data_IF_069980974847
#
_entry.id   IF_069980974847
#
_cell.length_a   1.000
_cell.length_b   1.000
_cell.length_c   1.000
_cell.angle_alpha   90.00
_cell.angle_beta   90.00
_cell.angle_gamma   90.00
#
_symmetry.space_group_name_H-M   'P 1'
#
loop_
_entity.id
_entity.type
_entity.pdbx_description
1 polymer ?
#
# COMPACT_ATOMS: atom_id res chain seq x y z
N UNK A 1 -25.16 4.18 8.02
CA UNK A 1 -24.40 4.56 6.92
C UNK A 1 -24.12 5.54 6.55
N UNK A 2 -23.11 5.97 6.60
CA UNK A 2 -22.27 7.22 6.07
C UNK A 2 -22.15 6.84 4.14
N UNK A 3 -23.07 6.05 3.37
CA UNK A 3 -23.12 5.69 2.19
C UNK A 3 -22.21 5.13 1.34
N UNK A 4 -21.33 4.14 2.34
CA UNK A 4 -20.80 3.08 1.70
C UNK A 4 -21.27 1.75 2.00
N UNK A 5 -21.27 1.52 0.57
CA UNK A 5 -21.83 -0.14 0.22
C UNK A 5 -20.71 -0.87 0.75
N UNK A 6 -20.93 -1.73 1.85
CA UNK A 6 -19.88 -2.83 2.45
C UNK A 6 -20.79 -3.94 2.33
N UNK A 7 -20.15 -5.22 2.76
CA UNK A 7 -20.16 -6.67 3.06
C UNK A 7 -21.03 -5.95 4.89
N UNK A 8 -22.15 -7.03 5.00
CA UNK A 8 -23.05 -6.96 6.17
C UNK A 8 -22.92 -8.18 7.01
N UNK A 9 -22.56 -8.04 8.20
CA UNK A 9 -22.87 -9.32 9.00
C UNK A 9 -24.35 -10.03 8.62
N UNK A 10 -24.19 -11.07 8.47
CA UNK A 10 -25.77 -11.97 8.67
C UNK A 10 -25.58 -12.38 10.48
N UNK A 11 -26.94 -11.85 10.86
CA UNK A 11 -26.69 -12.66 12.23
C UNK A 11 -27.15 -13.90 12.10
N UNK A 12 -27.05 -14.88 13.11
CA UNK A 12 -27.78 -15.86 13.33
C UNK A 12 -28.81 -15.85 13.75
N UNK A 13 -29.71 -16.98 14.46
CA UNK A 13 -31.36 -17.06 14.62
C UNK A 13 -31.31 -16.31 16.16
N UNK A 14 -29.98 -16.62 16.55
CA UNK A 14 -29.77 -16.43 18.00
C UNK A 14 -29.23 -14.86 18.30
N UNK A 15 -29.62 -13.95 17.17
CA UNK A 15 -28.90 -12.42 16.92
C UNK A 15 -27.25 -12.38 17.26
N UNK A 16 -26.56 -13.69 17.46
CA UNK A 16 -25.07 -13.41 16.97
C UNK A 16 -24.42 -13.41 15.82
N UNK A 17 -23.31 -12.60 15.81
CA UNK A 17 -22.32 -12.47 14.56
C UNK A 17 -21.70 -13.71 14.25
N UNK A 18 -21.64 -14.39 14.63
CA UNK A 18 -20.78 -15.80 14.64
C UNK A 18 -21.82 -16.96 14.91
N UNK A 19 -21.89 -17.98 14.00
CA UNK A 19 -22.16 -19.35 14.62
C UNK A 19 -21.13 -20.40 14.94
N UNK A 20 -21.05 -21.25 15.66
CA UNK A 20 -20.29 -22.18 16.43
C UNK A 20 -20.91 -23.37 16.58
N UNK A 21 -20.23 -24.36 15.40
CA UNK A 21 -21.10 -25.05 15.16
C UNK A 21 -20.33 -26.59 16.28
N UNK A 22 -20.70 -28.48 15.54
CA UNK A 22 -20.59 -28.90 17.03
C UNK A 22 -18.95 -29.94 17.46
N UNK A 23 -18.19 -29.11 16.23
CA UNK A 23 -16.53 -29.12 16.25
C UNK A 23 -15.77 -28.05 16.54
N UNK A 24 -16.56 -26.81 17.55
CA UNK A 24 -15.88 -25.94 17.48
C UNK A 24 -15.64 -24.95 16.54
N UNK A 25 -15.74 -25.28 15.58
CA UNK A 25 -15.44 -24.26 14.07
C UNK A 25 -16.89 -23.03 14.26
N UNK A 26 -15.68 -21.46 13.63
CA UNK A 26 -16.61 -20.15 14.03
C UNK A 26 -16.73 -20.28 12.50
N UNK A 27 -18.14 -19.78 12.19
CA UNK A 27 -18.54 -19.24 10.94
C UNK A 27 -19.13 -18.13 11.07
N UNK A 28 -18.55 -17.00 10.37
CA UNK A 28 -19.64 -15.75 9.80
C UNK A 28 -19.91 -15.65 8.69
N UNK A 29 -21.28 -15.50 8.73
CA UNK A 29 -21.93 -15.03 7.08
C UNK A 29 -21.88 -13.59 6.45
N UNK A 30 -21.22 -13.43 5.42
CA UNK A 30 -21.33 -11.92 4.83
C UNK A 30 -22.46 -11.58 3.99
N UNK A 31 -23.41 -10.37 3.50
CA UNK A 31 -23.64 -10.17 2.35
C UNK A 31 -23.26 -10.27 1.34
N UNK A 32 -23.25 -10.77 0.38
CA UNK A 32 -22.85 -10.59 -1.08
C UNK A 32 -22.86 -9.15 -1.69
N UNK A 33 -21.86 -8.18 -2.13
CA UNK A 33 -21.75 -6.89 -2.40
C UNK A 33 -21.69 -6.84 -4.33
N UNK A 34 -22.70 -6.97 -4.85
CA UNK A 34 -22.28 -7.26 -6.36
C UNK A 34 -21.86 -6.05 -7.48
N UNK A 35 -20.85 -6.38 -8.07
CA UNK A 35 -20.14 -5.21 -8.75
C UNK A 35 -18.83 -6.03 -9.74
N UNK A 36 -18.47 -5.04 -10.61
CA UNK A 36 -17.09 -5.73 -11.55
C UNK A 36 -16.11 -4.94 -10.65
N UNK A 37 -14.92 -6.12 -10.65
CA UNK A 37 -14.07 -5.49 -10.09
C UNK A 37 -13.16 -3.83 -10.53
N UNK A 38 -12.48 -3.13 -9.50
CA UNK A 38 -12.09 -2.27 -10.34
C UNK A 38 -10.98 -2.25 -11.97
N UNK A 39 -11.13 -1.75 -12.73
CA UNK A 39 -10.45 -2.37 -13.88
C UNK A 39 -9.35 -1.05 -13.68
N UNK A 40 -7.86 -1.69 -13.70
CA UNK A 40 -6.86 -0.79 -13.57
C UNK A 40 -6.14 -0.09 -15.01
N UNK A 41 -7.08 -0.70 -16.02
CA UNK A 41 -7.14 0.33 -17.28
C UNK A 41 -7.56 1.16 -17.10
N UNK A 42 -8.89 1.47 -17.03
CA UNK A 42 -9.68 2.74 -16.71
C UNK A 42 -8.98 3.49 -15.10
N UNK A 43 -8.31 4.79 -16.06
CA UNK A 43 -8.24 5.86 -15.08
C UNK A 43 -9.61 6.51 -14.09
N UNK A 44 -10.87 6.36 -14.75
CA UNK A 44 -11.80 6.61 -13.52
C UNK A 44 -11.83 5.84 -12.72
N UNK A 45 -12.15 4.99 -12.42
CA UNK A 45 -12.16 3.82 -11.84
C UNK A 45 -11.17 3.60 -10.88
N UNK A 46 -9.72 3.89 -11.24
CA UNK A 46 -9.24 4.30 -10.21
C UNK A 46 -8.85 5.47 -9.27
N UNK A 47 -9.41 6.84 -9.85
CA UNK A 47 -9.59 7.88 -9.24
C UNK A 47 -10.70 7.46 -8.36
N UNK A 48 -12.07 7.43 -8.91
CA UNK A 48 -13.13 6.57 -7.56
C UNK A 48 -12.94 5.80 -6.77
N UNK A 49 -11.73 5.05 -6.76
CA UNK A 49 -10.94 3.86 -5.55
C UNK A 49 -10.40 4.78 -5.21
N UNK A 50 -9.61 5.67 -5.00
CA UNK A 50 -8.83 6.79 -4.39
C UNK A 50 -10.04 7.66 -3.54
N UNK A 51 -11.12 8.12 -3.98
CA UNK A 51 -12.11 8.71 -3.26
C UNK A 51 -12.93 7.93 -2.65
N UNK A 52 -12.81 6.97 -2.94
CA UNK A 52 -13.78 5.74 -2.29
C UNK A 52 -13.49 5.50 -0.90
N UNK A 53 -11.85 5.23 -1.13
CA UNK A 53 -10.86 4.96 0.39
C UNK A 53 -10.82 6.04 1.38
N UNK A 54 -10.39 7.38 0.98
CA UNK A 54 -11.02 8.56 1.90
C UNK A 54 -12.42 8.49 2.22
N UNK A 55 -13.23 8.79 1.48
CA UNK A 55 -14.55 8.32 2.15
C UNK A 55 -14.69 7.08 3.50
N UNK A 56 -14.31 5.83 3.26
CA UNK A 56 -14.00 4.94 4.27
C UNK A 56 -13.06 5.39 5.42
N UNK A 57 -11.89 5.90 5.35
CA UNK A 57 -11.27 6.47 6.03
C UNK A 57 -12.06 7.71 7.27
N UNK A 58 -12.07 8.63 6.27
CA UNK A 58 -13.44 9.97 7.17
C UNK A 58 -14.52 9.06 8.10
N UNK A 59 -15.39 8.28 7.00
CA UNK A 59 -16.18 7.36 8.27
C UNK A 59 -15.97 6.51 9.30
N UNK A 60 -14.87 5.79 9.17
CA UNK A 60 -14.01 5.46 10.23
C UNK A 60 -13.52 6.50 11.59
N UNK A 61 -13.38 7.97 11.39
CA UNK A 61 -13.34 8.66 12.25
C UNK A 61 -14.39 8.91 13.33
N UNK A 62 -15.04 8.92 12.55
CA UNK A 62 -15.91 8.94 13.21
C UNK A 62 -16.59 7.90 14.75
N UNK A 63 -16.13 6.94 14.32
CA UNK A 63 -16.34 5.33 15.14
C UNK A 63 -15.49 6.73 16.73
N UNK A 64 -16.35 6.29 17.69
CA UNK A 64 -15.62 6.88 19.21
C UNK A 64 -15.37 5.99 20.51
N UNK A 65 -15.68 4.46 19.74
CA UNK A 65 -15.27 3.13 21.00
C UNK A 65 -14.08 3.34 20.96
N UNK A 66 -13.57 2.74 21.96
CA UNK A 66 -12.34 2.22 22.37
C UNK A 66 -11.86 1.31 21.39
N UNK A 67 -10.88 1.50 20.37
CA UNK A 67 -10.26 0.01 19.90
C UNK A 67 -9.65 -1.25 20.92
N UNK A 68 -9.84 -2.35 20.34
CA UNK A 68 -9.45 -3.59 20.68
C UNK A 68 -7.90 -3.15 20.61
N UNK A 69 -7.23 -3.85 21.70
CA UNK A 69 -4.99 -4.06 21.03
C UNK A 69 -5.38 -4.62 20.24
N UNK A 70 -5.75 -5.72 20.03
CA UNK A 70 -5.52 -6.74 19.23
C UNK A 70 -5.77 -6.40 17.91
N UNK A 71 -6.34 -5.70 17.31
CA UNK A 71 -6.07 -4.74 16.30
C UNK A 71 -5.27 -3.57 15.98
N UNK A 72 -4.93 -2.97 16.59
CA UNK A 72 -3.80 -2.15 16.84
C UNK A 72 -2.38 -2.47 16.15
N UNK A 73 -1.94 -2.04 15.39
CA UNK A 73 -0.69 -1.68 14.80
C UNK A 73 0.35 -1.50 15.59
N UNK A 74 1.56 -1.47 16.10
CA UNK A 74 2.65 -0.45 16.66
C UNK A 74 3.05 0.03 15.27
N UNK A 75 3.22 1.77 16.35
CA UNK A 75 3.42 2.74 15.11
C UNK A 75 4.77 2.71 14.48
N UNK A 76 5.55 1.99 15.14
CA UNK A 76 6.88 1.87 14.15
C UNK A 76 6.93 0.30 12.94
N UNK A 77 5.99 0.04 13.38
CA UNK A 77 5.52 -1.42 12.53
C UNK A 77 6.22 -1.42 11.28
N UNK A 78 6.05 -0.26 10.00
CA UNK A 78 6.78 0.24 9.40
C UNK A 78 8.34 -0.08 9.13
N UNK A 79 8.50 1.18 9.99
CA UNK A 79 10.40 1.17 10.28
C UNK A 79 11.05 -0.51 10.57
N UNK A 80 10.16 -0.87 11.59
CA UNK A 80 10.65 -2.69 11.97
C UNK A 80 11.11 -3.70 10.87
N UNK A 81 9.81 -3.13 9.82
CA UNK A 81 9.34 -4.04 9.02
C UNK A 81 10.50 -3.73 7.83
N UNK A 82 10.76 -2.81 7.48
CA UNK A 82 11.99 -2.48 6.38
C UNK A 82 13.25 -2.82 6.86
N UNK A 83 13.59 -2.76 8.34
CA UNK A 83 15.00 -3.00 8.71
C UNK A 83 15.08 -4.35 8.68
N UNK A 84 13.73 -5.20 8.85
CA UNK A 84 13.85 -6.43 8.86
C UNK A 84 14.02 -7.33 7.88
N UNK A 85 13.53 -6.28 6.20
CA UNK A 85 13.78 -6.90 4.97
C UNK A 85 15.17 -6.34 4.36
N UNK A 86 15.22 -5.23 4.97
CA UNK A 86 16.97 -4.56 4.41
C UNK A 86 18.18 -6.02 5.50
N UNK A 87 17.76 -6.59 6.43
CA UNK A 87 18.65 -7.36 7.20
C UNK A 87 18.17 -8.93 6.15
N UNK A 88 17.18 -9.19 5.40
CA UNK A 88 16.73 -10.56 4.93
C UNK A 88 17.33 -10.15 3.19
N UNK A 89 17.19 -9.37 2.57
CA UNK A 89 17.86 -8.62 1.61
C UNK A 89 19.30 -8.92 1.34
N UNK A 90 20.23 -8.69 2.78
CA UNK A 90 21.76 -9.19 3.35
C UNK A 90 21.64 -10.07 3.16
N UNK A 91 21.04 -11.57 4.01
CA UNK A 91 21.27 -12.54 4.06
C UNK A 91 20.95 -12.99 1.99
N UNK A 92 20.10 -12.52 1.61
CA UNK A 92 19.85 -13.34 0.17
C UNK A 92 21.48 -12.92 -0.83
N UNK A 93 22.12 -11.83 -0.44
CA UNK A 93 23.06 -11.53 -1.21
C UNK A 93 24.25 -12.11 -0.84
N UNK A 94 24.31 -12.33 0.95
CA UNK A 94 25.39 -12.87 0.73
C UNK A 94 25.69 -14.82 0.67
N UNK A 95 24.17 -15.11 0.35
CA UNK A 95 23.80 -16.80 0.24
C UNK A 95 24.28 -17.01 -1.26
N UNK A 96 23.77 -15.66 -2.11
CA UNK A 96 24.51 -15.51 -3.95
C UNK A 96 25.48 -15.36 -3.89
N UNK A 97 26.13 -14.73 -2.95
CA UNK A 97 27.61 -14.25 -2.91
C UNK A 97 28.48 -16.13 -2.94
N UNK A 98 27.89 -16.59 -2.07
CA UNK A 98 28.90 -17.78 -1.52
C UNK A 98 28.72 -19.15 -2.77
N UNK A 99 28.07 -18.52 -3.20
CA UNK A 99 27.98 -20.07 -4.27
C UNK A 99 29.00 -19.77 -5.61
N UNK A 100 29.45 -20.85 -6.04
CA UNK A 100 30.41 -21.13 -7.35
C UNK A 100 29.89 -20.53 -8.67
N UNK A 101 28.95 -21.24 -8.92
CA UNK A 101 28.22 -20.94 -9.80
C UNK A 101 26.53 -20.43 -9.78
N UNK A 102 26.67 -19.23 -10.41
CA UNK A 102 25.04 -17.90 -10.06
C UNK A 102 24.16 -18.53 -11.36
N UNK A 103 22.77 -19.01 -11.50
CA UNK A 103 22.21 -19.03 -12.53
C UNK A 103 21.90 -17.29 -12.65
N UNK A 104 20.42 -17.29 -13.91
CA UNK A 104 20.55 -15.95 -14.66
C UNK A 104 19.60 -14.85 -13.53
N UNK A 105 18.91 -15.85 -12.49
CA UNK A 105 18.06 -14.63 -11.54
C UNK A 105 19.40 -14.37 -10.68
N UNK A 106 20.19 -14.98 -10.64
CA UNK A 106 21.19 -14.44 -9.58
C UNK A 106 21.74 -13.54 -9.68
N UNK A 107 22.48 -13.76 -10.89
CA UNK A 107 23.47 -12.62 -11.69
C UNK A 107 22.77 -11.20 -11.67
N UNK A 108 21.44 -11.25 -12.20
CA UNK A 108 20.67 -10.08 -12.09
C UNK A 108 20.13 -9.40 -10.72
N UNK A 109 19.83 -10.13 -9.94
CA UNK A 109 19.97 -9.81 -8.64
C UNK A 109 21.13 -9.07 -8.11
N UNK A 110 22.00 -9.76 -7.88
CA UNK A 110 23.36 -9.40 -7.51
C UNK A 110 23.97 -8.01 -8.46
N UNK A 111 23.67 -8.13 -9.35
CA UNK A 111 23.97 -6.80 -10.01
C UNK A 111 23.32 -5.45 -10.14
N UNK A 112 22.36 -5.78 -9.36
CA UNK A 112 21.26 -4.60 -8.97
C UNK A 112 21.63 -4.31 -7.26
N UNK A 113 21.38 -5.22 -6.87
CA UNK A 113 21.38 -5.10 -5.22
C UNK A 113 22.12 -3.89 -4.84
N UNK A 114 23.47 -3.51 -4.58
CA UNK A 114 23.55 -1.73 -4.19
C UNK A 114 22.92 -1.05 -4.73
N UNK A 115 22.35 -0.94 -5.46
CA UNK A 115 21.03 0.45 -6.18
C UNK A 115 20.15 0.17 -5.32
N UNK A 116 19.43 -0.96 -5.07
CA UNK A 116 18.16 -0.84 -4.46
C UNK A 116 18.37 -1.10 -2.84
N UNK A 117 19.49 -1.45 -2.50
CA UNK A 117 19.79 -1.88 -1.32
C UNK A 117 20.37 -0.49 -0.41
N UNK A 118 20.74 0.43 -1.04
CA UNK A 118 20.96 2.27 -0.92
C UNK A 118 19.74 2.32 -0.40
N UNK A 119 18.83 2.49 -1.69
CA UNK A 119 17.74 3.35 -1.56
C UNK A 119 16.38 2.52 -0.30
N UNK A 120 16.71 1.22 0.26
CA UNK A 120 16.08 0.32 1.38
C UNK A 120 16.24 0.93 2.41
N UNK A 121 17.63 1.36 2.72
CA UNK A 121 18.90 1.94 3.55
C UNK A 121 18.58 3.68 4.22
N UNK A 122 18.22 4.01 2.80
CA UNK A 122 17.87 5.71 2.94
C UNK A 122 16.41 5.48 3.80
N UNK A 123 15.41 4.95 2.86
CA UNK A 123 14.13 5.24 3.55
C UNK A 123 14.14 4.58 4.63
N UNK A 124 14.62 3.62 5.35
CA UNK A 124 14.07 3.16 6.44
C UNK A 124 14.87 4.20 7.79
N UNK A 125 15.96 4.78 7.16
CA UNK A 125 16.50 5.69 8.04
C UNK A 125 15.87 7.08 7.93
N UNK A 126 15.29 7.63 7.18
CA UNK A 126 14.17 8.71 6.98
C UNK A 126 12.97 8.39 7.97
N UNK A 127 12.68 7.26 7.77
CA UNK A 127 11.29 6.99 8.78
C UNK A 127 11.66 7.11 9.78
N UNK A 128 12.92 6.25 10.38
CA UNK A 128 13.59 6.81 11.28
C UNK A 128 13.39 7.67 12.09
N UNK A 129 13.90 9.09 11.36
CA UNK A 129 14.43 9.76 11.80
C UNK A 129 12.78 10.65 11.96
N UNK A 130 11.81 10.77 11.10
CA UNK A 130 10.60 11.19 11.32
C UNK A 130 9.99 10.95 13.10
N UNK A 131 10.58 10.22 13.55
CA UNK A 131 9.99 9.96 14.92
C UNK A 131 8.47 9.33 14.95
N UNK A 132 7.70 9.42 16.18
CA UNK A 132 6.05 8.71 16.92
C UNK A 132 5.81 10.35 16.46
N UNK A 133 5.15 11.24 15.54
CA UNK A 133 4.31 12.13 16.02
C UNK A 133 4.03 12.79 14.60
N UNK A 134 2.64 13.05 15.15
CA UNK A 134 1.62 13.53 13.57
C UNK A 134 1.20 12.63 12.64
N UNK A 135 1.44 11.28 12.59
CA UNK A 135 0.78 10.78 12.03
C UNK A 135 -0.38 10.39 12.22
N UNK A 136 -2.04 10.36 11.45
CA UNK A 136 -3.09 10.14 12.07
C UNK A 136 -3.22 8.49 12.09
N UNK A 137 -3.03 7.90 13.32
CA UNK A 137 -3.80 6.49 13.26
C UNK A 137 -5.24 6.46 12.95
N UNK A 138 -5.66 5.22 12.84
CA UNK A 138 -7.07 5.41 12.81
C UNK A 138 -7.21 4.02 12.06
N UNK A 139 -8.82 3.26 11.51
CA UNK A 139 -9.07 2.16 10.85
C UNK A 139 -8.67 1.71 9.40
N UNK A 140 -7.86 1.36 9.20
CA UNK A 140 -7.39 0.79 7.45
C UNK A 140 -8.34 -0.64 7.47
N UNK A 141 -8.16 -0.78 6.09
CA UNK A 141 -9.26 -1.98 5.02
C UNK A 141 -7.73 -2.91 5.23
N UNK A 142 -6.80 -2.24 5.61
CA UNK A 142 -5.17 -3.44 5.54
C UNK A 142 -5.29 -4.17 4.11
N UNK A 143 -5.67 -4.22 2.92
CA UNK A 143 -5.72 -4.88 2.02
C UNK A 143 -6.35 -4.34 0.74
N UNK A 144 -6.62 -2.67 0.67
CA UNK A 144 -7.21 -2.16 -0.10
C UNK A 144 -6.54 -2.27 -1.72
N UNK A 145 -7.43 -2.76 -2.28
CA UNK A 145 -7.03 -3.14 -3.71
C UNK A 145 -7.87 -3.40 -4.78
N UNK A 146 -7.78 -3.46 -6.19
CA UNK A 146 -8.57 -3.56 -7.33
C UNK A 146 -9.87 -4.81 -7.19
N UNK A 147 -9.06 -6.02 -6.64
CA UNK A 147 -10.11 -7.02 -6.59
C UNK A 147 -11.08 -6.60 -4.90
N UNK A 148 -10.77 -6.12 -4.48
CA UNK A 148 -11.94 -5.66 -2.82
C UNK A 148 -12.28 -3.81 -3.29
N UNK A 149 -12.78 -3.68 -4.65
CA UNK A 149 -13.49 -2.62 -4.98
C UNK A 149 -14.12 -2.65 -6.32
N UNK A 150 -15.73 -3.04 -5.80
CA UNK A 150 -16.12 -3.33 -6.86
C UNK A 150 -17.60 -2.25 -7.33
N UNK A 151 -17.43 -2.06 -8.90
CA UNK A 151 -18.24 -1.03 -9.58
C UNK A 151 -19.29 -1.49 -10.02
N UNK A 152 -21.28 -1.07 -9.52
CA UNK A 152 -22.03 -1.62 -9.77
C UNK A 152 -23.00 -0.25 -10.08
N UNK A 153 -24.15 -0.23 -11.00
CA UNK A 153 -25.13 0.78 -11.00
C UNK A 153 -26.09 1.65 -9.61
N UNK A 154 -25.58 0.68 -8.66
CA UNK A 154 -25.68 1.20 -7.04
C UNK A 154 -25.02 1.94 -6.57
N UNK A 155 -23.69 1.87 -7.04
CA UNK A 155 -22.43 2.57 -6.55
C UNK A 155 -21.29 1.74 -6.70
N UNK A 156 -20.11 2.20 -5.96
CA UNK A 156 -18.92 1.63 -5.49
C UNK A 156 -18.92 1.03 -4.25
N UNK A 157 -18.52 -0.11 -4.08
CA UNK A 157 -18.57 -1.20 -2.90
C UNK A 157 -17.11 -1.39 -2.60
N UNK A 158 -16.47 -1.30 -1.26
CA UNK A 158 -15.81 -2.08 -0.58
C UNK A 158 -15.88 -3.16 0.05
N UNK A 159 -14.69 -4.77 -0.07
CA UNK A 159 -15.39 -6.08 0.19
C UNK A 159 -14.04 -6.22 1.04
N UNK A 160 -13.97 -7.39 1.88
CA UNK A 160 -12.97 -8.09 2.33
C UNK A 160 -12.63 -7.06 3.59
N UNK A 161 -12.82 -7.18 4.66
CA UNK A 161 -12.35 -6.66 5.34
C UNK A 161 -11.65 -7.65 6.75
N UNK A 162 -10.71 -8.54 5.91
CA UNK A 162 -10.07 -9.57 6.77
C UNK A 162 -9.02 -9.11 7.06
N UNK A 163 -8.42 -8.08 6.62
CA UNK A 163 -7.05 -7.74 6.95
C UNK A 163 -7.27 -5.90 7.74
N UNK A 164 -8.88 -5.39 8.18
CA UNK A 164 -8.59 -4.76 9.37
C UNK A 164 -8.30 -4.36 10.51
N UNK A 165 -7.39 -3.29 10.43
CA UNK A 165 -6.67 -3.14 11.43
C UNK A 165 -6.76 -1.63 11.92
N UNK A 166 -5.82 -1.07 12.91
CA UNK A 166 -6.14 0.05 13.27
C UNK A 166 -4.04 0.90 12.96
N UNK A 167 -4.16 1.75 12.54
CA UNK A 167 -2.31 1.99 11.80
C UNK A 167 -2.69 3.07 11.45
N UNK A 168 -1.44 3.66 10.68
CA UNK A 168 -1.06 5.07 9.95
C UNK A 168 -2.31 4.50 8.20
N UNK A 169 -3.11 5.54 8.31
CA UNK A 169 -4.37 5.08 7.64
C UNK A 169 -3.61 5.51 5.75
N UNK A 170 -2.75 6.45 5.93
CA UNK A 170 -2.24 6.37 4.45
C UNK A 170 -1.64 5.55 4.05
N UNK A 171 -1.12 4.21 4.65
CA UNK A 171 -0.58 3.33 4.60
C UNK A 171 -1.72 2.59 3.55
N UNK A 172 -3.20 2.50 3.29
CA UNK A 172 -3.95 2.20 2.64
C UNK A 172 -3.74 2.40 1.10
N UNK A 173 -3.60 4.11 1.43
CA UNK A 173 -3.43 4.63 0.11
C UNK A 173 -2.23 4.33 -0.57
N UNK A 174 -1.37 3.97 0.07
CA UNK A 174 0.18 3.82 -0.71
C UNK A 174 0.38 2.32 -0.89
N UNK A 175 -0.17 1.47 -0.75
CA UNK A 175 -0.38 0.21 -1.34
C UNK A 175 -1.70 0.22 -2.08
N UNK A 176 -2.80 1.27 -1.77
CA UNK A 176 -3.47 0.94 -3.50
C UNK A 176 -2.69 1.64 -4.51
N UNK A 177 -2.44 2.63 -4.86
CA UNK A 177 -1.50 3.54 -5.44
C UNK A 177 -0.32 2.54 -5.75
N UNK A 178 0.68 2.08 -5.27
CA UNK A 178 1.78 1.39 -5.95
C UNK A 178 1.26 0.01 -6.53
N UNK A 179 -0.17 -0.46 -6.75
CA UNK A 179 -0.58 -1.54 -6.93
C UNK A 179 -1.41 -1.07 -8.55
N UNK A 180 -1.64 0.33 -8.19
CA UNK A 180 -2.44 0.74 -9.47
C UNK A 180 -1.11 1.76 -10.47
N UNK A 181 -0.15 1.81 -9.83
CA UNK A 181 1.16 2.46 -10.76
C UNK A 181 1.97 1.28 -11.42
N UNK A 182 2.19 0.05 -10.76
CA UNK A 182 3.09 -0.94 -11.04
C UNK A 182 2.47 -1.64 -12.48
N UNK A 183 1.02 -1.41 -12.81
CA UNK A 183 0.24 -1.89 -13.74
C UNK A 183 0.53 -0.71 -14.78
N UNK A 184 -0.18 0.56 -14.60
CA UNK A 184 0.01 1.54 -15.57
C UNK A 184 1.45 2.14 -15.12
N UNK A 185 3.11 1.42 -15.54
CA UNK A 185 4.45 1.52 -15.51
C UNK A 185 4.60 3.13 -14.92
N UNK A 186 4.56 2.91 -13.43
CA UNK A 186 4.40 4.22 -12.72
C UNK A 186 4.25 5.53 -13.36
N UNK A 187 3.00 5.73 -13.94
CA UNK A 187 3.08 7.10 -14.95
C UNK A 187 2.55 8.74 -13.90
N UNK A 188 3.27 8.97 -13.91
CA UNK A 188 3.31 10.21 -12.82
C UNK A 188 2.09 10.85 -12.89
N UNK A 189 1.07 11.49 -13.91
CA UNK A 189 0.13 12.06 -14.31
C UNK A 189 -1.02 11.52 -13.66
N UNK A 190 -1.16 9.64 -13.45
CA UNK A 190 -2.49 9.15 -12.58
C UNK A 190 -1.46 9.19 -10.94
N UNK A 191 0.06 8.96 -11.04
CA UNK A 191 -0.20 8.78 -9.36
C UNK A 191 -0.47 9.98 -8.89
N UNK A 192 -0.42 11.46 -9.52
CA UNK A 192 -0.72 12.79 -8.96
C UNK A 192 -2.31 12.62 -9.05
N UNK A 193 -2.52 12.01 -9.94
CA UNK A 193 -4.20 12.33 -9.77
C UNK A 193 -4.84 11.18 -8.62
N UNK A 194 -3.83 10.34 -7.97
CA UNK A 194 -4.77 9.49 -7.23
C UNK A 194 -4.48 10.54 -5.85
N UNK A 195 -3.55 11.21 -5.48
CA UNK A 195 -3.27 11.53 -4.54
C UNK A 195 -3.79 12.63 -4.40
N UNK A 196 -4.51 13.42 -5.16
CA UNK A 196 -5.41 14.42 -5.45
C UNK A 196 -6.79 13.88 -5.24
N UNK A 197 -6.99 13.31 -5.86
CA UNK A 197 -8.51 12.22 -5.59
C UNK A 197 -8.78 12.08 -3.83
N UNK A 198 -8.03 11.84 -3.32
CA UNK A 198 -8.05 11.54 -2.20
C UNK A 198 -8.01 12.48 -1.03
N UNK A 199 -6.62 13.38 -1.48
CA UNK A 199 -6.98 14.64 -0.61
C UNK A 199 -8.24 15.45 -0.49
N UNK A 200 -8.80 15.50 -2.32
CA UNK A 200 -10.02 16.30 -1.94
C UNK A 200 -11.45 15.78 -1.03
N UNK A 201 -11.05 14.77 -0.36
CA UNK A 201 -12.12 13.73 0.40
C UNK A 201 -11.99 13.64 1.71
N UNK A 202 -10.54 14.11 1.93
CA UNK A 202 -9.62 13.55 2.90
C UNK A 202 -8.35 13.75 2.67
N UNK A 203 -7.74 15.21 3.71
CA UNK A 203 -7.03 16.10 3.52
C UNK A 203 -5.71 15.73 4.15
N UNK A 204 -4.73 15.49 3.32
CA UNK A 204 -3.56 14.97 3.84
C UNK A 204 -2.52 16.30 4.28
N UNK A 205 -1.84 15.67 5.61
CA UNK A 205 -0.64 16.61 6.19
C UNK A 205 0.20 15.97 5.61
N UNK A 206 1.25 17.23 6.35
CA UNK A 206 2.39 17.31 5.00
C UNK A 206 3.18 16.06 5.98
N UNK A 207 2.66 15.36 7.09
CA UNK A 207 3.63 14.46 7.44
C UNK A 207 3.21 13.00 6.87
N UNK A 208 1.79 13.03 6.44
CA UNK A 208 1.18 11.79 6.01
C UNK A 208 1.55 11.55 4.67
N UNK A 209 2.14 13.18 4.06
CA UNK A 209 2.56 12.97 2.17
C UNK A 209 3.81 12.31 2.02
N UNK A 210 4.59 13.06 3.18
CA UNK A 210 6.25 12.00 3.34
C UNK A 210 6.28 10.47 4.04
N UNK A 211 5.28 10.67 5.00
CA UNK A 211 5.21 9.27 5.17
C UNK A 211 4.71 8.24 3.72
N UNK A 212 3.83 8.52 3.00
CA UNK A 212 2.95 8.19 1.74
C UNK A 212 4.79 8.09 0.66
N UNK A 213 5.13 9.21 0.14
CA UNK A 213 6.62 9.03 -0.03
C UNK A 213 7.38 8.14 0.24
N UNK A 214 7.79 7.85 1.94
CA UNK A 214 8.81 6.85 2.06
C UNK A 214 8.40 5.64 1.97
N UNK A 215 6.68 5.12 1.87
CA UNK A 215 6.54 4.02 1.14
C UNK A 215 6.13 3.64 0.59
N UNK A 216 6.29 4.93 -0.95
CA UNK A 216 6.29 4.37 -2.03
C UNK A 216 8.00 4.47 -2.86
N UNK A 217 8.69 5.55 -2.14
CA UNK A 217 10.61 5.28 -2.22
C UNK A 217 10.81 3.76 -1.74
N UNK A 218 10.24 3.00 -0.50
CA UNK A 218 11.13 1.79 -0.40
C UNK A 218 10.73 0.40 -1.82
N UNK A 219 11.68 0.25 -1.73
CA UNK A 219 11.99 -0.95 -2.98
C UNK A 219 11.53 -2.10 -2.63
N UNK A 220 9.76 -2.21 -2.19
CA UNK A 220 9.31 -3.59 -1.47
C UNK A 220 9.29 -4.83 -2.65
N UNK A 221 9.28 -4.58 -3.75
CA UNK A 221 8.75 -5.36 -4.69
C UNK A 221 10.16 -6.18 -5.02
N UNK A 222 11.66 -5.52 -5.03
CA UNK A 222 12.85 -6.34 -4.88
C UNK A 222 13.02 -6.67 -4.27
N UNK A 223 12.98 -6.38 -2.62
CA UNK A 223 12.12 -7.45 -1.54
C UNK A 223 11.45 -8.80 -1.61
N UNK A 224 10.38 -8.65 -2.07
CA UNK A 224 9.19 -9.36 -2.53
C UNK A 224 9.91 -10.59 -3.26
N UNK A 225 10.52 -9.92 -4.63
CA UNK A 225 11.34 -11.04 -5.36
C UNK A 225 12.08 -12.04 -4.68
N UNK A 226 12.88 -11.64 -4.00
CA UNK A 226 14.34 -11.98 -3.47
C UNK A 226 14.02 -12.60 -2.10
N UNK A 227 13.18 -12.64 -1.41
CA UNK A 227 12.86 -13.10 -0.09
C UNK A 227 11.74 -14.40 -1.01
N UNK A 228 11.26 -14.43 -1.93
CA UNK A 228 10.28 -15.54 -2.15
C UNK A 228 11.82 -16.27 -3.07
N UNK A 229 12.52 -16.14 -3.56
CA UNK A 229 13.48 -16.48 -4.74
C UNK A 229 13.56 -17.24 -3.46
N UNK A 230 13.94 -16.67 -2.24
CA UNK A 230 15.52 -17.65 -0.96
C UNK A 230 14.85 -18.39 -0.18
N UNK A 231 13.07 -18.24 -0.02
CA UNK A 231 12.53 -18.65 0.91
C UNK A 231 11.74 -20.49 0.02
N UNK A 232 12.43 -20.30 -1.14
CA UNK A 232 11.46 -21.41 -2.42
C UNK A 232 12.32 -22.56 -2.46
N UNK A 233 12.48 -23.81 -1.44
CA UNK A 233 13.21 -24.78 -1.10
C UNK A 233 13.44 -25.54 -2.82
N UNK A 234 12.82 -25.12 -3.84
CA UNK A 234 13.07 -25.99 -4.84
C UNK A 234 14.25 -25.13 -5.72
N UNK A 235 14.79 -26.73 -5.98
CA UNK A 235 16.16 -26.68 -6.84
C UNK A 235 15.97 -25.63 -8.13
N UNK A 236 14.60 -25.77 -8.70
CA UNK A 236 14.28 -24.83 -9.86
C UNK A 236 13.85 -23.62 -9.86
N UNK A 237 14.72 -22.43 -9.85
CA UNK A 237 13.72 -20.63 -10.03
C UNK A 237 13.23 -21.02 -11.68
N UNK A 238 12.07 -20.64 -11.39
CA UNK A 238 10.62 -20.43 -12.73
C UNK A 238 11.30 -19.04 -13.27
N UNK A 239 11.51 -19.74 -14.46
CA UNK A 239 11.08 -18.19 -15.34
C UNK A 239 10.15 -16.85 -14.96
N UNK A 240 9.62 -17.42 -14.62
CA UNK A 240 8.39 -16.17 -13.81
C UNK A 240 8.90 -15.12 -12.90
N UNK A 241 10.29 -15.85 -12.17
CA UNK A 241 10.65 -14.58 -11.32
C UNK A 241 11.62 -14.14 -11.67
N UNK A 242 12.94 -14.28 -12.91
CA UNK A 242 12.92 -13.64 -13.72
C UNK A 242 12.49 -12.68 -14.34
N UNK A 243 11.62 -12.65 -15.13
CA UNK A 243 10.90 -11.97 -15.43
C UNK A 243 9.85 -10.72 -14.74
N UNK A 244 9.83 -11.30 -13.50
CA UNK A 244 9.00 -9.97 -12.39
C UNK A 244 9.99 -9.56 -12.12
N UNK A 245 11.52 -10.15 -11.97
CA UNK A 245 12.56 -8.71 -11.66
C UNK A 245 13.03 -8.12 -12.62
N UNK A 246 13.13 -8.59 -14.19
CA UNK A 246 13.26 -7.40 -15.08
C UNK A 246 12.48 -6.59 -15.24
N UNK A 247 11.18 -6.83 -15.71
CA UNK A 247 9.68 -6.11 -15.42
C UNK A 247 10.07 -4.83 -14.39
N UNK A 248 10.50 -4.93 -13.30
CA UNK A 248 10.58 -4.08 -12.20
C UNK A 248 12.11 -3.61 -12.21
N UNK A 249 12.76 -3.78 -12.94
CA UNK A 249 14.01 -3.11 -13.00
C UNK A 249 13.76 -2.50 -14.06
N UNK A 250 13.14 -2.54 -15.45
CA UNK A 250 12.63 -1.99 -16.57
C UNK A 250 11.57 -0.90 -15.81
N UNK A 251 11.07 -0.56 -15.04
CA UNK A 251 9.80 0.01 -14.15
C UNK A 251 10.67 1.19 -13.61
N UNK A 252 11.86 0.92 -13.07
CA UNK A 252 12.42 1.68 -11.78
C UNK A 252 13.10 3.33 -12.65
N UNK A 253 13.05 3.42 -13.81
CA UNK A 253 13.05 4.85 -14.34
C UNK A 253 11.90 5.81 -14.33
N UNK A 254 10.78 5.02 -14.05
CA UNK A 254 9.68 5.89 -14.37
C UNK A 254 8.79 6.15 -13.05
N UNK A 255 9.25 4.90 -12.26
CA UNK A 255 9.22 5.29 -10.64
C UNK A 255 9.90 6.30 -10.19
N UNK A 256 11.24 6.20 -10.64
CA UNK A 256 12.27 7.68 -10.01
C UNK A 256 11.72 8.64 -10.09
N UNK A 257 10.94 8.74 -11.84
CA UNK A 257 10.21 10.33 -12.18
C UNK A 257 9.05 10.53 -11.29
N UNK A 258 8.61 9.58 -11.24
CA UNK A 258 7.11 10.10 -10.45
C UNK A 258 7.75 10.30 -8.79
N UNK A 259 8.78 9.76 -8.10
CA UNK A 259 8.89 10.10 -6.74
C UNK A 259 9.98 11.28 -7.08
N UNK A 260 10.91 11.75 -7.80
CA UNK A 260 11.02 13.31 -8.04
C UNK A 260 10.24 14.38 -7.88
N UNK A 261 8.60 13.98 -8.63
CA UNK A 261 8.00 14.95 -8.52
C UNK A 261 7.22 15.06 -7.77
N UNK A 262 6.98 13.79 -7.27
CA UNK A 262 6.19 13.42 -5.71
C UNK A 262 6.77 14.45 -4.59
N UNK A 263 8.39 13.90 -4.80
CA UNK A 263 8.91 15.17 -3.16
C UNK A 263 9.38 16.41 -3.77
N UNK A 264 9.27 17.08 -5.30
CA UNK A 264 9.44 18.59 -5.01
C UNK A 264 8.19 19.60 -4.86
N UNK A 265 7.03 18.22 -5.14
CA UNK A 265 5.25 18.72 -5.24
C UNK A 265 5.06 19.18 -3.49
N UNK A 266 5.66 18.26 -2.76
CA UNK A 266 5.67 18.11 -0.98
C UNK A 266 7.11 19.36 -0.64
N UNK A 267 7.83 19.31 -1.04
CA UNK A 267 9.17 20.72 -0.35
C UNK A 267 8.19 21.72 -1.49
N UNK A 268 7.44 22.14 -2.46
CA UNK A 268 7.40 23.25 -2.49
C UNK A 268 5.98 23.70 -1.52
N UNK A 269 5.54 22.88 -1.33
CA UNK A 269 3.88 23.06 -0.23
C UNK A 269 4.92 23.31 0.72
N UNK A 270 5.79 22.93 1.48
CA UNK A 270 6.74 22.80 2.71
C UNK A 270 7.52 24.13 3.14
N UNK A 271 7.48 24.71 1.52
CA UNK A 271 8.40 26.14 1.95
C UNK A 271 8.18 27.05 1.44
N UNK A 272 6.61 26.90 0.81
CA UNK A 272 5.82 28.49 0.40
C UNK A 272 4.98 28.54 1.95
N UNK A 273 4.78 28.29 3.09
CA UNK A 273 3.81 28.25 4.06
C UNK A 273 2.48 28.49 3.54
N UNK A 274 2.53 27.55 2.53
CA UNK A 274 1.34 27.61 2.06
C UNK A 274 0.63 26.87 3.09
N UNK A 275 -0.73 27.55 3.49
CA UNK A 275 -2.08 27.24 4.38
C UNK A 275 -2.14 25.71 3.93
N UNK A 276 -2.47 24.30 4.40
CA UNK A 276 -3.03 23.41 4.09
C UNK A 276 -4.57 23.57 3.30
N UNK A 277 -5.17 24.51 3.55
CA UNK A 277 -6.16 25.29 2.69
C UNK A 277 -5.89 25.36 0.45
N UNK A 278 -4.63 25.31 0.46
CA UNK A 278 -4.39 26.01 -0.99
C UNK A 278 -4.14 25.02 -1.78
N UNK A 279 -3.46 23.82 -1.59
CA UNK A 279 -3.02 22.52 -1.78
C UNK A 279 -3.71 22.33 -3.04
N UNK A 280 -5.45 22.42 -3.41
CA UNK A 280 -5.90 21.98 -4.98
C UNK A 280 -5.86 23.03 -5.92
N UNK A 281 -5.47 24.26 -5.72
CA UNK A 281 -5.00 25.55 -6.43
C UNK A 281 -3.63 25.16 -7.22
N UNK A 282 -2.84 24.29 -6.53
CA UNK A 282 -1.24 24.40 -7.22
C UNK A 282 -1.66 22.90 -8.48
N UNK A 283 -2.15 22.30 -8.11
CA UNK A 283 -1.85 21.02 -9.20
C UNK A 283 -3.22 20.77 -10.42
N UNK A 284 -4.07 22.44 -10.41
CA UNK A 284 -4.50 22.85 -11.61
C UNK A 284 -3.46 23.48 -12.82
N UNK A 285 -2.56 23.81 -12.30
CA UNK A 285 -1.78 24.62 -13.11
C UNK A 285 -0.36 24.54 -13.68
N UNK A 286 -0.50 22.64 -13.53
CA UNK A 286 0.80 21.73 -14.34
C UNK A 286 -0.23 21.10 -15.09
#
# INVERSE_FOLDING_TARGET
GQGLLTEQVVRTKEDAPIAVVEDETKYMVLTAVSGSECDTRNRADMIAGAEKLAMLHNAAETYSETVPEFVCNDPNELQELYEKHNRELVKVRNYIRSKKKKNDFEVLFYGQYERFMEKARQVAQELSAMGQGGQSAGFCHGDYNQHNILFSKTGIGIVHFECFSYQIQVSDLANYMRKMLEKNNWNTGLGMDLICAYDRVRRLTAVELNYLYLYMAYPEKFWKIANRYYNTHKAWVSGRNIEKLEKFIRQEDERERFLEMFHKDEEALLTQGIREEDIPLMLDLL
#
